data_IF_832049905773
#
_entry.id   IF_832049905773
#
_cell.length_a   1.000
_cell.length_b   1.000
_cell.length_c   1.000
_cell.angle_alpha   90.00
_cell.angle_beta   90.00
_cell.angle_gamma   90.00
#
_symmetry.space_group_name_H-M   'P 1'
#
loop_
_entity.id
_entity.type
_entity.pdbx_description
1 polymer ?
#
# COMPACT_ATOMS: atom_id res chain seq x y z
N UNK A 1 -0.61 2.56 -13.13
CA UNK A 1 -0.77 3.53 -11.44
C UNK A 1 -2.29 3.54 -11.90
N UNK A 2 -3.14 2.61 -11.60
CA UNK A 2 -4.50 3.14 -11.73
C UNK A 2 -4.71 3.15 -10.45
N UNK A 3 -5.69 2.56 -9.64
CA UNK A 3 -6.41 2.63 -8.74
C UNK A 3 -5.95 3.10 -7.69
N UNK A 4 -4.67 3.03 -7.17
CA UNK A 4 -4.02 3.98 -6.22
C UNK A 4 -4.19 5.50 -6.22
N UNK A 5 -4.11 5.72 -7.46
CA UNK A 5 -3.76 7.25 -7.70
C UNK A 5 -5.75 7.33 -7.35
N UNK A 6 -6.88 6.31 -7.47
CA UNK A 6 -8.02 6.84 -6.66
C UNK A 6 -8.40 6.58 -5.42
N UNK A 7 -7.85 6.17 -4.57
CA UNK A 7 -7.53 5.98 -3.48
C UNK A 7 -6.90 7.16 -2.35
N UNK A 8 -7.74 7.53 -1.94
CA UNK A 8 -7.04 8.75 -1.03
C UNK A 8 -6.26 8.59 -0.20
N UNK A 9 -5.53 9.33 0.39
CA UNK A 9 -4.76 9.14 1.44
C UNK A 9 -5.33 8.95 2.86
N UNK A 10 -6.07 9.56 3.23
CA UNK A 10 -7.25 9.72 4.17
C UNK A 10 -7.81 7.92 3.73
N UNK A 11 -8.28 7.43 3.03
CA UNK A 11 -8.52 5.82 2.63
C UNK A 11 -7.42 4.84 2.93
N UNK A 12 -6.68 5.34 3.48
CA UNK A 12 -5.26 4.34 3.36
C UNK A 12 -5.15 4.44 4.80
N UNK A 13 -5.18 5.40 5.21
CA UNK A 13 -4.92 6.02 7.00
C UNK A 13 -6.20 5.30 7.44
N UNK A 14 -6.98 5.30 7.20
CA UNK A 14 -8.47 4.04 7.98
C UNK A 14 -8.37 2.73 7.91
N UNK A 15 -8.03 2.02 6.53
CA UNK A 15 -7.10 0.87 6.67
C UNK A 15 -6.46 1.03 7.60
N UNK A 16 -5.07 1.39 7.30
CA UNK A 16 -4.62 1.47 8.45
C UNK A 16 -4.32 1.54 9.81
N UNK A 17 -5.91 1.45 10.57
CA UNK A 17 -6.37 1.49 11.98
C UNK A 17 -7.26 0.44 11.67
N UNK A 18 -8.07 -0.26 10.74
CA UNK A 18 -8.51 -1.67 10.87
C UNK A 18 -7.74 -2.25 10.66
N UNK A 19 -6.36 -2.61 10.74
CA UNK A 19 -5.71 -3.95 10.54
C UNK A 19 -4.22 -3.33 11.40
N UNK A 20 -4.29 -4.62 12.28
CA UNK A 20 -3.67 -4.50 13.42
C UNK A 20 -2.16 -4.82 12.98
N UNK A 21 -1.71 -6.37 12.57
CA UNK A 21 -0.56 -6.75 12.05
C UNK A 21 -0.24 -7.41 10.81
N UNK A 22 0.96 -7.75 9.65
CA UNK A 22 0.71 -8.82 8.95
C UNK A 22 1.40 -7.84 7.43
N UNK A 23 1.17 -8.96 7.02
CA UNK A 23 1.72 -8.37 5.13
C UNK A 23 0.97 -7.52 4.16
N UNK A 24 -0.65 -7.20 4.69
CA UNK A 24 -1.18 -6.55 4.20
C UNK A 24 -1.20 -5.08 5.00
N UNK A 25 -0.62 -4.91 6.31
CA UNK A 25 -0.02 -3.93 6.94
C UNK A 25 0.85 -3.23 6.33
N UNK A 26 2.17 -3.89 5.98
CA UNK A 26 3.08 -3.28 5.11
C UNK A 26 2.63 -2.82 3.77
N UNK A 27 1.33 -3.43 2.64
CA UNK A 27 1.28 -2.93 2.16
C UNK A 27 0.87 -1.81 1.78
N UNK A 28 -0.16 -1.01 2.96
CA UNK A 28 -1.49 0.01 2.99
C UNK A 28 0.25 0.80 3.66
N UNK A 29 1.21 0.94 4.54
CA UNK A 29 2.12 1.27 4.87
C UNK A 29 2.92 2.20 3.70
N UNK A 30 3.74 1.37 2.82
CA UNK A 30 4.00 1.23 1.60
C UNK A 30 3.01 2.52 0.49
N UNK A 31 1.81 2.26 0.62
CA UNK A 31 1.05 2.94 -0.30
C UNK A 31 0.65 4.64 0.12
N UNK A 32 1.04 4.78 1.40
CA UNK A 32 1.29 6.42 1.77
C UNK A 32 2.31 6.22 1.84
N UNK A 33 3.16 5.67 1.74
CA UNK A 33 4.68 6.19 1.59
C UNK A 33 4.67 6.76 0.09
N UNK A 34 3.90 6.54 -0.67
CA UNK A 34 4.48 6.08 -1.88
C UNK A 34 3.57 7.69 -2.61
N UNK A 35 2.69 8.06 -1.92
CA UNK A 35 1.55 8.97 -2.08
C UNK A 35 2.40 10.18 -1.63
N UNK A 36 3.11 10.25 -0.44
CA UNK A 36 3.50 11.09 0.33
C UNK A 36 5.01 11.97 -0.51
N UNK A 37 5.03 11.05 -2.03
CA UNK A 37 6.46 11.07 -2.50
C UNK A 37 7.56 10.00 -2.43
N UNK A 38 7.17 9.00 -1.78
CA UNK A 38 8.39 8.13 -1.68
C UNK A 38 8.70 7.09 -2.98
N UNK A 39 10.03 6.93 -3.34
CA UNK A 39 10.14 6.14 -4.65
C UNK A 39 10.40 5.01 -4.51
N UNK A 40 9.76 3.94 -5.41
CA UNK A 40 9.72 2.78 -5.25
C UNK A 40 11.43 1.76 -4.94
N UNK A 41 12.20 2.40 -4.99
CA UNK A 41 13.24 1.79 -4.51
C UNK A 41 13.73 2.23 -3.18
N UNK A 42 13.08 3.51 -2.61
CA UNK A 42 13.38 3.74 -1.55
C UNK A 42 12.42 2.86 -0.65
N UNK A 43 11.26 2.61 -0.95
CA UNK A 43 10.58 1.42 -0.15
C UNK A 43 10.86 0.05 -0.45
N UNK A 44 11.47 -0.24 -1.47
CA UNK A 44 12.16 -1.25 -1.39
C UNK A 44 13.18 -1.44 -0.43
N UNK A 45 14.67 -0.89 -0.61
CA UNK A 45 15.15 -0.83 0.21
C UNK A 45 14.59 -0.65 1.82
N UNK A 46 13.87 0.00 1.99
CA UNK A 46 13.54 0.19 3.62
C UNK A 46 12.56 -1.13 4.40
N UNK A 47 11.92 -1.73 3.53
CA UNK A 47 11.56 -3.32 3.57
C UNK A 47 12.28 -4.51 2.88
N UNK A 48 13.35 -4.09 3.06
CA UNK A 48 14.50 -5.11 2.84
C UNK A 48 14.16 -6.43 1.16
N UNK A 49 13.25 -5.84 0.35
CA UNK A 49 12.41 -6.40 -1.04
C UNK A 49 12.67 -5.65 -2.05
N UNK A 50 12.76 -6.29 -3.08
CA UNK A 50 13.02 -5.77 -4.45
C UNK A 50 11.76 -5.31 -5.17
N UNK A 51 12.14 -4.51 -5.71
CA UNK A 51 11.46 -3.14 -6.12
C UNK A 51 10.18 -3.86 -7.19
N UNK A 52 10.27 -4.89 -7.74
CA UNK A 52 8.72 -5.67 -8.08
C UNK A 52 7.56 -5.84 -7.31
N UNK A 53 8.40 -6.34 -5.56
CA UNK A 53 7.73 -6.69 -4.94
C UNK A 53 7.02 -5.91 -4.44
N UNK A 54 7.30 -4.44 -4.64
CA UNK A 54 6.93 -3.03 -4.19
C UNK A 54 5.91 -2.89 -4.81
N UNK A 55 5.88 -2.74 -6.42
CA UNK A 55 5.07 -2.47 -7.33
C UNK A 55 3.42 -4.07 -7.21
N UNK A 56 4.11 -5.11 -7.23
CA UNK A 56 3.09 -5.95 -6.75
C UNK A 56 1.70 -5.60 -5.35
N UNK A 57 2.39 -5.02 -4.34
CA UNK A 57 1.69 -4.33 -3.25
C UNK A 57 0.96 -3.34 -3.78
N UNK A 58 1.46 -2.38 -4.38
CA UNK A 58 0.59 -1.18 -4.74
C UNK A 58 -0.63 -1.64 -5.77
N UNK A 59 -0.43 -2.57 -6.73
CA UNK A 59 -0.99 -3.38 -7.39
C UNK A 59 -2.13 -4.26 -7.11
N UNK A 60 -2.09 -4.85 -6.00
CA UNK A 60 -2.72 -5.17 -4.83
C UNK A 60 -4.49 -4.41 -4.23
N UNK A 61 -4.29 -2.81 -3.97
CA UNK A 61 -5.11 -2.45 -3.74
C UNK A 61 -6.01 -1.86 -5.21
N UNK A 62 -5.56 -2.32 -6.77
CA UNK A 62 -6.83 -2.30 -7.86
C UNK A 62 -7.66 -3.61 -7.79
N UNK A 63 -6.85 -4.70 -7.18
CA UNK A 63 -7.97 -6.29 -7.20
C UNK A 63 -8.84 -6.06 -6.22
N UNK A 64 -8.76 -5.55 -5.19
CA UNK A 64 -9.59 -5.92 -3.78
C UNK A 64 -10.67 -4.98 -3.54
N UNK A 65 -11.60 -5.06 -3.69
CA UNK A 65 -12.60 -4.01 -2.31
C UNK A 65 -12.71 -3.82 -1.65
N UNK A 66 -12.18 -2.44 -1.14
CA UNK A 66 -11.59 -2.24 0.33
C UNK A 66 -13.03 -2.52 1.44
N UNK A 67 -14.05 -3.32 1.00
CA UNK A 67 -15.51 -3.58 1.28
C UNK A 67 -15.40 -4.89 2.01
N UNK A 68 -14.52 -5.94 2.10
CA UNK A 68 -14.56 -7.43 2.73
C UNK A 68 -13.53 -6.84 3.97
N UNK A 69 -13.06 -6.68 4.57
CA UNK A 69 -13.21 -7.03 5.88
C UNK A 69 -14.01 -7.27 7.21
N UNK A 70 -14.75 -8.14 7.41
CA UNK A 70 -15.75 -8.01 8.68
C UNK A 70 -15.32 -9.29 8.97
#
# INVERSE_FOLDING_TARGET
MGRLDEITLEELYDLKEQIDEGKLREHVLAAIRRKQGDQIDTLAERHGVVEKTIRNWLNRFEETPIEQAS
#
